data_IF_913396318001
#
_entry.id   IF_913396318001
#
_cell.length_a   1.000
_cell.length_b   1.000
_cell.length_c   1.000
_cell.angle_alpha   90.00
_cell.angle_beta   90.00
_cell.angle_gamma   90.00
#
_symmetry.space_group_name_H-M   'P 1'
#
loop_
_entity.id
_entity.type
_entity.pdbx_description
1 polymer ?
#
# COMPACT_ATOMS: atom_id res chain seq x y z
N UNK A 1 -34.77 36.77 -22.45
CA UNK A 1 -34.18 35.44 -22.09
C UNK A 1 -33.09 34.61 -22.38
N UNK A 2 -32.18 34.44 -21.44
CA UNK A 2 -30.78 34.18 -21.37
C UNK A 2 -31.13 32.12 -20.79
N UNK A 3 -30.33 31.47 -21.45
CA UNK A 3 -31.03 30.11 -21.18
C UNK A 3 -29.83 29.80 -20.42
N UNK A 4 -29.92 29.05 -19.28
CA UNK A 4 -29.78 28.22 -18.58
C UNK A 4 -28.89 26.94 -18.93
N UNK A 5 -27.62 27.17 -19.53
CA UNK A 5 -26.25 25.86 -19.34
C UNK A 5 -26.51 24.68 -18.65
N UNK A 6 -27.30 23.99 -18.46
CA UNK A 6 -26.83 22.91 -17.09
C UNK A 6 -25.81 21.80 -18.12
N UNK A 7 -24.96 22.12 -17.25
CA UNK A 7 -24.16 21.12 -17.55
C UNK A 7 -23.94 19.79 -17.27
N UNK A 8 -24.92 18.63 -17.38
CA UNK A 8 -24.96 17.62 -16.87
C UNK A 8 -24.02 16.68 -16.96
N UNK A 9 -23.14 16.52 -15.87
CA UNK A 9 -22.15 15.88 -14.82
C UNK A 9 -22.76 14.26 -15.13
N UNK A 10 -22.42 13.53 -15.70
CA UNK A 10 -22.31 12.18 -16.35
C UNK A 10 -21.68 11.52 -15.31
N UNK A 11 -22.38 10.28 -14.33
CA UNK A 11 -21.45 9.79 -13.17
C UNK A 11 -20.03 9.11 -14.24
N UNK A 12 -18.92 9.67 -13.96
CA UNK A 12 -17.95 8.96 -13.97
C UNK A 12 -17.99 7.34 -14.04
N UNK A 13 -18.05 6.82 -15.04
CA UNK A 13 -18.13 5.52 -14.76
C UNK A 13 -16.12 5.21 -14.23
N UNK A 14 -16.43 4.58 -12.71
CA UNK A 14 -15.07 4.17 -12.30
C UNK A 14 -14.42 3.16 -12.91
N UNK A 15 -13.52 3.38 -13.70
CA UNK A 15 -12.46 2.86 -14.71
C UNK A 15 -12.03 1.68 -13.83
N UNK A 16 -12.37 0.44 -14.40
CA UNK A 16 -11.93 -0.61 -13.50
C UNK A 16 -10.47 -0.95 -14.41
N UNK A 17 -9.43 -0.65 -13.33
CA UNK A 17 -8.05 -0.94 -13.54
C UNK A 17 -7.48 -2.30 -13.77
N UNK A 18 -6.92 -2.50 -14.51
CA UNK A 18 -6.09 -4.33 -14.84
C UNK A 18 -5.72 -4.73 -13.34
N UNK A 19 -6.19 -6.19 -13.99
CA UNK A 19 -5.79 -7.10 -12.81
C UNK A 19 -3.49 -7.56 -12.99
N UNK A 20 -3.12 -7.44 -11.78
CA UNK A 20 -1.68 -7.59 -12.19
C UNK A 20 -1.54 -9.18 -11.56
N UNK A 21 -0.57 -9.99 -12.04
CA UNK A 21 -0.51 -11.17 -11.72
C UNK A 21 0.02 -11.36 -10.47
N UNK A 22 1.15 -10.68 -9.90
CA UNK A 22 1.21 -10.62 -8.90
C UNK A 22 0.92 -10.10 -7.32
N UNK A 23 -0.09 -9.48 -7.67
CA UNK A 23 -0.39 -8.15 -6.68
C UNK A 23 -1.94 -8.56 -6.74
N UNK A 24 -2.54 -8.74 -8.00
CA UNK A 24 -4.24 -8.79 -8.22
C UNK A 24 -5.17 -7.91 -8.59
N UNK A 25 -5.96 -7.29 -7.84
CA UNK A 25 -6.66 -6.22 -8.60
C UNK A 25 -6.01 -4.77 -8.30
N UNK A 26 -5.90 -4.49 -9.26
CA UNK A 26 -5.38 -3.31 -8.93
C UNK A 26 -6.56 -1.80 -8.80
N UNK A 27 -6.19 -1.55 -7.16
CA UNK A 27 -7.20 -0.05 -7.35
C UNK A 27 -6.50 1.16 -7.24
N UNK A 28 -7.68 1.92 -6.99
CA UNK A 28 -7.50 3.63 -6.68
C UNK A 28 -7.54 3.67 -5.20
N UNK A 29 -6.92 3.67 -4.47
CA UNK A 29 -6.86 3.76 -2.59
C UNK A 29 -7.77 4.78 -2.46
N UNK A 30 -9.14 4.91 -1.41
CA UNK A 30 -9.70 5.27 -0.97
C UNK A 30 -9.24 6.21 0.65
N UNK A 31 -9.29 7.67 0.47
CA UNK A 31 -9.47 8.38 1.50
C UNK A 31 -9.84 7.21 2.89
N UNK A 32 -8.27 7.06 4.02
CA UNK A 32 -9.34 6.29 5.07
C UNK A 32 -8.93 5.02 5.02
N UNK A 33 -9.01 4.27 3.76
CA UNK A 33 -8.35 2.82 3.56
C UNK A 33 -7.08 2.11 4.23
N UNK A 34 -7.01 0.99 4.45
CA UNK A 34 -5.15 0.46 4.87
C UNK A 34 -4.87 0.62 3.73
N UNK A 35 -5.33 0.47 2.21
CA UNK A 35 -4.74 0.48 1.45
C UNK A 35 -3.89 2.26 0.78
N UNK A 36 -4.92 3.11 1.69
CA UNK A 36 -4.14 4.52 0.93
C UNK A 36 -3.12 4.58 2.46
N UNK A 37 -3.53 4.30 3.58
CA UNK A 37 -2.22 3.88 4.52
C UNK A 37 -0.69 3.45 3.92
N UNK A 38 -1.47 2.00 3.33
CA UNK A 38 0.08 1.69 2.83
C UNK A 38 0.80 1.87 1.93
N UNK A 39 -0.20 3.09 0.91
CA UNK A 39 0.33 4.01 0.00
C UNK A 39 1.50 4.72 0.20
N UNK A 40 0.78 5.40 1.64
CA UNK A 40 1.31 6.68 2.28
C UNK A 40 2.56 6.08 2.91
N UNK A 41 2.62 5.19 3.75
CA UNK A 41 3.58 4.56 4.46
C UNK A 41 4.43 3.72 3.48
N UNK A 42 4.22 3.83 1.97
CA UNK A 42 5.35 3.15 1.00
C UNK A 42 5.83 4.35 0.27
N UNK A 43 5.35 5.67 0.81
CA UNK A 43 5.95 6.98 -0.04
C UNK A 43 6.20 7.77 1.33
N UNK A 44 6.63 7.52 2.04
CA UNK A 44 7.55 7.89 3.54
C UNK A 44 9.01 7.23 3.01
N UNK A 45 9.79 8.32 3.66
CA UNK A 45 11.38 7.67 3.21
C UNK A 45 11.44 7.13 4.34
N UNK A 46 12.22 5.95 4.62
CA UNK A 46 12.90 5.07 5.38
C UNK A 46 13.64 6.14 6.34
N UNK A 47 13.17 5.78 8.18
CA UNK A 47 13.85 6.68 8.77
C UNK A 47 12.95 6.05 10.63
N UNK A 48 13.40 6.45 11.38
CA UNK A 48 13.24 5.87 12.77
C UNK A 48 11.39 6.49 13.23
N UNK A 49 11.12 7.52 12.49
CA UNK A 49 10.12 8.14 12.64
C UNK A 49 8.89 7.19 12.04
N UNK A 50 9.32 6.86 11.26
CA UNK A 50 8.43 5.70 10.20
C UNK A 50 8.30 4.57 10.81
N UNK A 51 9.33 3.99 11.24
CA UNK A 51 9.09 2.73 12.03
C UNK A 51 8.39 3.05 13.58
N UNK A 52 8.45 4.16 13.75
CA UNK A 52 7.83 4.75 15.69
C UNK A 52 6.22 4.44 15.17
N UNK A 53 6.06 5.22 14.07
CA UNK A 53 4.81 5.71 13.65
C UNK A 53 4.04 4.09 13.33
N UNK A 54 4.56 3.07 12.27
CA UNK A 54 3.51 2.12 11.92
C UNK A 54 4.16 0.67 12.43
N UNK A 55 5.28 0.69 13.37
CA UNK A 55 5.36 -0.82 13.70
C UNK A 55 5.09 -0.81 15.57
N UNK A 56 4.47 -1.27 16.27
CA UNK A 56 4.47 -1.94 17.37
C UNK A 56 5.56 -1.80 17.74
N UNK A 57 5.37 -0.98 18.94
CA UNK A 57 6.79 -0.88 20.16
C UNK A 57 7.44 -2.35 20.13
N UNK A 58 6.70 -2.82 20.48
CA UNK A 58 7.21 -4.40 21.24
C UNK A 58 8.02 -4.86 19.74
N UNK A 59 7.75 -4.81 18.60
CA UNK A 59 8.36 -5.75 17.39
C UNK A 59 8.63 -5.15 16.55
N UNK A 60 9.40 -3.54 16.83
CA UNK A 60 10.64 -2.98 16.45
C UNK A 60 11.50 -3.57 16.26
N UNK A 61 12.20 -3.93 16.97
CA UNK A 61 13.74 -4.50 16.70
C UNK A 61 13.81 -5.76 16.12
N UNK A 62 12.97 -6.33 15.77
CA UNK A 62 12.66 -7.41 15.14
C UNK A 62 12.46 -7.33 13.49
N UNK A 63 11.62 -6.53 13.79
CA UNK A 63 10.74 -6.02 12.45
C UNK A 63 12.40 -5.52 11.95
N UNK A 64 12.76 -4.80 12.32
CA UNK A 64 13.65 -3.92 11.52
C UNK A 64 14.46 -5.05 11.30
N UNK A 65 15.50 -6.04 11.97
CA UNK A 65 16.19 -6.85 11.37
C UNK A 65 15.84 -7.79 10.54
N UNK A 66 14.87 -7.85 10.73
CA UNK A 66 14.08 -8.64 9.35
C UNK A 66 13.87 -8.07 8.17
N UNK A 67 13.39 -6.80 8.49
CA UNK A 67 13.20 -6.49 6.55
C UNK A 67 13.99 -4.85 6.19
N UNK A 68 15.18 -4.29 7.12
CA UNK A 68 16.24 -3.02 6.86
C UNK A 68 16.15 -3.24 5.42
N UNK A 69 16.92 -4.36 4.71
CA UNK A 69 17.31 -3.92 3.30
C UNK A 69 16.58 -3.65 2.47
N UNK A 70 14.75 -4.49 2.38
CA UNK A 70 13.22 -4.42 2.19
C UNK A 70 12.70 -2.85 1.82
N UNK A 71 12.76 -2.68 3.27
CA UNK A 71 12.97 -0.97 3.42
C UNK A 71 13.49 0.19 2.76
N UNK A 72 14.82 -0.42 3.07
CA UNK A 72 15.40 0.61 2.39
C UNK A 72 15.43 0.88 0.59
N UNK A 73 15.05 -0.70 0.20
CA UNK A 73 14.99 -0.79 -0.96
C UNK A 73 13.70 0.15 -1.77
N UNK A 74 12.32 -0.27 -0.92
CA UNK A 74 11.22 0.19 -1.28
C UNK A 74 10.45 1.61 -0.98
N UNK A 75 11.31 2.17 0.25
CA UNK A 75 10.38 3.36 1.02
C UNK A 75 10.89 4.40 0.42
N UNK A 76 9.76 5.48 0.54
CA UNK A 76 10.16 6.73 -0.48
C UNK A 76 9.81 6.19 -1.61
N UNK A 77 9.11 5.85 -2.35
CA UNK A 77 8.67 5.32 -3.80
C UNK A 77 7.45 6.41 -3.93
N UNK A 78 7.44 6.33 -5.18
CA UNK A 78 6.29 7.49 -5.82
C UNK A 78 5.66 7.04 -7.03
N UNK A 79 6.31 5.63 -7.42
CA UNK A 79 5.46 4.62 -8.44
C UNK A 79 5.05 3.68 -8.16
N UNK A 80 4.22 3.69 -6.86
CA UNK A 80 3.24 2.52 -6.08
C UNK A 80 2.09 2.42 -7.11
N UNK A 81 1.17 1.09 -7.29
CA UNK A 81 0.57 0.37 -7.58
C UNK A 81 -0.03 -0.70 -5.96
N UNK A 82 -1.16 -0.18 -5.78
CA UNK A 82 -1.74 -0.82 -4.81
C UNK A 82 -3.26 -2.48 -5.32
N UNK A 83 -2.99 -2.67 -4.78
CA UNK A 83 -3.82 -4.14 -4.76
C UNK A 83 -4.93 -3.73 -4.00
N UNK A 84 -6.24 -4.18 -4.40
CA UNK A 84 -7.32 -4.35 -3.18
C UNK A 84 -6.86 -5.53 -1.85
N UNK A 85 -7.15 -4.65 -0.52
CA UNK A 85 -6.83 -5.76 0.24
C UNK A 85 -7.33 -6.63 0.51
N UNK A 86 -6.90 -7.53 1.15
CA UNK A 86 -7.23 -8.78 1.72
C UNK A 86 -7.33 -9.22 2.89
N UNK A 87 -8.29 -9.30 3.76
CA UNK A 87 -8.95 -9.67 4.57
C UNK A 87 -8.88 -11.11 5.48
N UNK A 88 -7.84 -11.18 6.19
CA UNK A 88 -7.87 -12.65 6.56
C UNK A 88 -7.96 -12.04 8.57
N UNK A 89 -9.15 -12.71 8.64
CA UNK A 89 -9.67 -12.49 10.22
C UNK A 89 -9.61 -11.25 10.99
N UNK A 90 -8.52 -10.85 11.56
CA UNK A 90 -8.21 -9.45 12.18
C UNK A 90 -7.23 -9.08 11.30
N UNK A 91 -6.54 -9.79 10.47
CA UNK A 91 -5.34 -9.10 9.39
C UNK A 91 -5.39 -8.47 8.28
N UNK A 92 -5.16 -7.22 7.63
CA UNK A 92 -5.65 -6.94 6.31
C UNK A 92 -4.11 -7.30 5.37
N UNK A 93 -3.78 -7.87 4.60
CA UNK A 93 -3.08 -8.17 3.49
C UNK A 93 -2.94 -7.06 2.68
N UNK A 94 -2.20 -6.08 2.30
CA UNK A 94 -2.10 -5.11 1.62
C UNK A 94 -0.88 -5.00 0.46
N UNK A 95 -1.70 -6.13 -0.96
CA UNK A 95 -0.49 -6.04 -1.78
C UNK A 95 -0.27 -4.72 -2.63
N UNK A 96 1.24 -4.78 -2.92
CA UNK A 96 1.83 -3.25 -3.35
C UNK A 96 2.79 -3.73 -4.94
N UNK A 97 2.61 -3.01 -5.94
CA UNK A 97 4.01 -3.25 -6.50
C UNK A 97 4.56 -2.00 -6.74
N UNK A 98 5.78 -1.46 -7.11
CA UNK A 98 6.53 -0.65 -7.34
C UNK A 98 7.77 -0.52 -8.80
N UNK A 99 7.01 0.25 -9.87
CA UNK A 99 8.22 0.76 -10.42
C UNK A 99 8.60 1.70 -10.56
N UNK A 100 10.01 1.00 -10.28
CA UNK A 100 11.42 1.86 -10.18
C UNK A 100 12.19 1.55 -11.19
N UNK A 101 13.62 1.04 -11.02
CA UNK A 101 14.81 0.93 -11.85
C UNK A 101 14.27 -0.84 -11.82
N UNK A 102 13.84 -1.29 -11.26
CA UNK A 102 13.13 -2.96 -10.75
C UNK A 102 12.02 -2.81 -10.74
N UNK A 103 11.77 -3.47 -10.98
CA UNK A 103 9.76 -3.90 -10.91
C UNK A 103 9.92 -4.80 -9.51
N UNK A 104 9.24 -4.71 -8.20
CA UNK A 104 9.25 -4.85 -7.01
C UNK A 104 7.59 -5.36 -6.69
N UNK A 105 7.25 -6.76 -6.02
CA UNK A 105 5.88 -6.85 -5.47
C UNK A 105 6.63 -7.04 -4.12
N UNK A 106 5.00 -7.01 -3.46
CA UNK A 106 5.30 -7.01 -1.83
C UNK A 106 4.04 -7.30 -1.21
N UNK A 107 3.52 -7.54 -0.23
CA UNK A 107 2.56 -7.41 1.12
C UNK A 107 2.88 -6.92 2.35
N UNK A 108 2.25 -6.01 2.42
CA UNK A 108 1.74 -5.44 3.69
C UNK A 108 1.04 -5.78 4.49
N UNK A 109 1.31 -6.56 5.86
CA UNK A 109 0.24 -7.14 6.72
C UNK A 109 -0.40 -5.81 8.24
N UNK A 110 -1.24 -5.32 7.70
CA UNK A 110 -1.63 -4.65 8.84
C UNK A 110 -2.66 -5.32 10.25
N UNK A 111 -2.58 -4.99 11.00
CA UNK A 111 -3.93 -5.24 12.15
C UNK A 111 -4.03 -3.55 12.41
N UNK A 112 -5.82 -3.86 12.69
CA UNK A 112 -6.38 -2.54 12.83
C UNK A 112 -6.85 -2.78 14.71
N UNK A 113 -5.95 -1.86 15.39
CA UNK A 113 -6.10 -2.06 16.97
C UNK A 113 -7.03 -1.16 17.46
N UNK A 114 -7.46 0.13 16.49
CA UNK A 114 -8.62 0.58 17.24
C UNK A 114 -9.39 1.29 15.65
N UNK A 115 -10.68 1.59 15.75
CA UNK A 115 -10.99 1.89 13.96
C UNK A 115 -10.07 3.44 14.38
N UNK A 116 -9.23 3.15 12.82
CA UNK A 116 -8.70 3.82 12.12
C UNK A 116 -7.37 3.92 12.43
N UNK A 117 -6.94 3.32 13.39
CA UNK A 117 -5.69 3.09 13.81
C UNK A 117 -5.19 1.70 13.59
N UNK A 118 -4.14 2.09 12.63
CA UNK A 118 -3.11 0.65 11.87
C UNK A 118 -2.15 0.21 12.70
N UNK A 119 -1.48 -0.98 12.69
CA UNK A 119 -0.15 -1.09 12.59
C UNK A 119 0.67 -1.82 11.94
N UNK A 120 1.61 -1.94 11.41
CA UNK A 120 2.04 -3.03 10.70
C UNK A 120 3.11 -3.73 11.19
N UNK A 121 2.45 -5.03 10.81
CA UNK A 121 2.80 -6.75 11.32
C UNK A 121 4.20 -7.01 10.54
N UNK A 122 3.86 -7.03 9.68
CA UNK A 122 5.23 -7.86 8.21
C UNK A 122 5.16 -7.24 7.05
N UNK A 123 6.12 -7.60 6.77
CA UNK A 123 5.98 -7.30 4.98
C UNK A 123 6.72 -8.28 4.30
N UNK A 124 6.48 -8.45 3.10
CA UNK A 124 6.98 -9.55 2.30
C UNK A 124 7.51 -8.53 0.52
N UNK A 125 8.65 -9.02 0.48
CA UNK A 125 8.74 -8.47 -1.28
C UNK A 125 9.89 -9.31 -1.45
N UNK A 126 9.54 -9.26 -2.76
CA UNK A 126 9.64 -9.94 -4.08
C UNK A 126 10.38 -8.83 -5.20
N UNK A 127 11.41 -9.60 -6.40
CA UNK A 127 11.84 -8.63 -7.59
C UNK A 127 11.74 -9.70 -8.78
N UNK A 128 11.18 -9.60 -9.65
CA UNK A 128 11.56 -9.67 -11.28
C UNK A 128 12.91 -10.40 -11.31
N UNK A 129 13.47 -11.66 -11.20
CA UNK A 129 15.05 -11.93 -10.98
C UNK A 129 15.43 -13.27 -10.08
N UNK A 130 14.49 -12.39 -8.96
CA UNK A 130 14.76 -14.06 -7.56
C UNK A 130 13.78 -15.19 -7.74
N UNK A 131 13.66 -15.38 -8.85
CA UNK A 131 12.69 -16.54 -9.02
C UNK A 131 12.91 -17.18 -10.06
N UNK A 132 13.41 -17.97 -10.67
CA UNK A 132 13.78 -18.94 -11.94
C UNK A 132 14.88 -20.09 -11.37
#
# INVERSE_FOLDING_TARGET
MIGVIILLIGPLHAAILPKNVDIGQIIEPQEGSVEALAKDALSEPYTLDWIQRYVPASLQAGFVHTNDEALSTILGSTAIQMAKAIRRTQLWEVPFCIFGEEYWWGVMVWVEQNPGSWALLSLSLESEGQGR
#
